data_IF_892683180430
#
_entry.id   IF_892683180430
#
_cell.length_a   1.000
_cell.length_b   1.000
_cell.length_c   1.000
_cell.angle_alpha   90.00
_cell.angle_beta   90.00
_cell.angle_gamma   90.00
#
_symmetry.space_group_name_H-M   'P 1'
#
loop_
_entity.id
_entity.type
_entity.pdbx_description
1 polymer ?
#
# COMPACT_ATOMS: atom_id res chain seq x y z
N UNK A 1 11.19 21.79 -23.40
CA UNK A 1 9.73 21.68 -22.35
C UNK A 1 9.13 20.70 -23.04
N UNK A 2 9.60 18.98 -22.69
CA UNK A 2 8.67 17.85 -23.52
C UNK A 2 7.94 17.66 -22.10
N UNK A 3 6.55 17.59 -22.50
CA UNK A 3 5.38 16.94 -21.68
C UNK A 3 5.46 15.38 -21.47
N UNK A 4 6.55 14.91 -21.02
CA UNK A 4 6.24 13.51 -20.69
C UNK A 4 5.23 12.66 -20.22
N UNK A 5 4.27 12.41 -21.49
CA UNK A 5 2.89 11.67 -21.52
C UNK A 5 3.23 10.70 -20.98
N UNK A 6 3.25 10.38 -19.31
CA UNK A 6 3.57 9.04 -18.64
C UNK A 6 2.55 7.74 -19.48
N UNK A 7 2.86 7.16 -20.60
CA UNK A 7 2.62 5.76 -20.54
C UNK A 7 2.27 4.53 -18.90
N UNK A 8 0.79 3.88 -19.14
CA UNK A 8 0.58 3.56 -17.61
C UNK A 8 1.66 2.07 -17.47
N UNK A 9 2.48 2.45 -18.42
CA UNK A 9 3.85 1.25 -18.76
C UNK A 9 4.92 1.14 -17.80
N UNK A 10 4.96 2.51 -16.82
CA UNK A 10 6.18 3.32 -16.27
C UNK A 10 5.87 3.38 -14.70
N UNK A 11 4.08 2.73 -14.70
CA UNK A 11 4.47 3.39 -13.02
C UNK A 11 4.74 1.57 -11.90
N UNK A 12 5.89 1.62 -11.69
CA UNK A 12 6.78 0.55 -11.21
C UNK A 12 6.95 1.28 -9.87
N UNK A 13 8.34 0.66 -8.87
CA UNK A 13 7.98 1.09 -7.33
C UNK A 13 7.72 2.58 -7.26
N UNK A 14 7.86 3.84 -8.11
CA UNK A 14 7.74 4.68 -7.85
C UNK A 14 6.82 4.61 -7.38
N UNK A 15 5.33 4.13 -7.40
CA UNK A 15 4.40 4.38 -6.85
C UNK A 15 4.61 4.66 -5.40
N UNK A 16 5.88 4.12 -4.47
CA UNK A 16 5.85 3.71 -3.06
C UNK A 16 6.70 4.74 -2.50
N UNK A 17 7.26 6.01 -3.48
CA UNK A 17 7.81 6.72 -3.07
C UNK A 17 6.95 7.79 -2.18
N UNK A 18 5.88 7.84 -2.81
CA UNK A 18 4.63 8.37 -2.21
C UNK A 18 4.62 8.45 -0.27
N UNK A 19 4.27 9.40 -0.08
CA UNK A 19 4.09 9.05 2.16
C UNK A 19 3.10 8.05 2.26
N UNK A 20 3.36 7.44 3.14
CA UNK A 20 2.91 6.44 3.77
C UNK A 20 2.14 5.03 2.86
N UNK A 21 2.94 5.05 1.46
CA UNK A 21 2.33 3.61 0.72
C UNK A 21 3.34 2.40 1.31
N UNK A 22 4.08 2.57 1.19
CA UNK A 22 4.75 1.29 1.83
C UNK A 22 4.07 0.93 3.64
N UNK A 23 4.24 1.70 3.94
CA UNK A 23 3.03 2.21 5.63
C UNK A 23 2.17 1.33 5.28
N UNK A 24 1.05 1.43 4.24
CA UNK A 24 -0.40 0.97 3.83
C UNK A 24 -0.01 -0.75 3.85
N UNK A 25 0.86 -1.13 3.24
CA UNK A 25 1.66 -2.33 2.36
C UNK A 25 1.94 -2.85 3.53
N UNK A 26 2.98 -2.70 4.45
CA UNK A 26 3.26 -3.17 5.71
C UNK A 26 2.00 -3.60 6.99
N UNK A 27 1.07 -3.09 6.92
CA UNK A 27 0.16 -2.77 7.57
C UNK A 27 -1.04 -3.61 7.55
N UNK A 28 -0.84 -3.56 6.29
CA UNK A 28 -2.68 -4.81 5.94
C UNK A 28 -1.42 -6.11 5.56
N UNK A 29 -0.05 -6.33 5.03
CA UNK A 29 0.67 -7.38 5.49
C UNK A 29 0.47 -7.87 7.01
N UNK A 30 0.71 -7.08 7.94
CA UNK A 30 0.98 -7.75 9.02
C UNK A 30 -0.75 -7.95 10.25
N UNK A 31 -1.60 -7.12 9.44
CA UNK A 31 -2.94 -6.87 9.86
C UNK A 31 -4.11 -7.93 9.37
N UNK A 32 -4.11 -7.79 7.84
CA UNK A 32 -4.67 -8.71 7.15
C UNK A 32 -5.69 -7.60 6.40
N UNK A 33 -7.34 -8.05 5.62
CA UNK A 33 -7.92 -6.97 5.52
C UNK A 33 -8.52 -6.17 6.45
N UNK A 34 -8.66 -4.79 6.39
CA UNK A 34 -8.94 -4.17 7.43
C UNK A 34 -9.70 -2.74 6.95
N UNK A 35 -10.79 -2.27 7.88
CA UNK A 35 -11.24 -1.08 7.52
C UNK A 35 -10.83 0.24 7.29
N UNK A 36 -10.92 1.20 6.50
CA UNK A 36 -10.13 2.32 6.20
C UNK A 36 -10.14 2.94 7.41
N UNK A 37 -10.73 3.52 8.37
CA UNK A 37 -10.58 3.96 9.68
C UNK A 37 -9.51 3.02 10.81
N UNK A 38 -9.10 1.92 10.26
CA UNK A 38 -8.01 1.22 10.81
C UNK A 38 -6.84 1.23 10.46
N UNK A 39 -6.98 1.54 9.36
CA UNK A 39 -5.64 1.66 7.62
C UNK A 39 -5.31 3.33 8.32
N UNK A 40 -5.97 4.46 8.50
CA UNK A 40 -5.88 5.46 8.83
C UNK A 40 -5.46 5.55 10.17
N UNK A 41 -5.99 5.34 11.14
CA UNK A 41 -5.40 5.73 12.54
C UNK A 41 -4.10 4.64 12.89
N UNK A 42 -3.46 3.49 12.06
CA UNK A 42 -2.33 3.16 12.42
C UNK A 42 -1.16 3.85 11.84
N UNK A 43 -1.64 4.02 10.31
CA UNK A 43 -0.34 4.90 9.57
C UNK A 43 0.02 6.56 9.57
N UNK A 44 -1.37 6.75 9.87
CA UNK A 44 -1.01 8.24 9.86
C UNK A 44 -2.34 9.11 9.22
N UNK A 45 -3.12 10.11 9.26
CA UNK A 45 -4.15 10.92 8.92
C UNK A 45 -3.48 11.70 7.76
N UNK A 46 -2.61 11.64 7.21
CA UNK A 46 -2.12 12.31 6.03
C UNK A 46 -3.38 12.78 5.00
N UNK A 47 -2.99 14.30 4.43
CA UNK A 47 -4.01 14.63 3.29
C UNK A 47 -3.76 13.57 2.37
N UNK A 48 -5.21 13.05 1.71
CA UNK A 48 -5.23 12.57 0.59
C UNK A 48 -4.91 10.83 0.64
N UNK A 49 -5.15 10.08 1.94
CA UNK A 49 -5.12 8.84 2.14
C UNK A 49 -6.41 7.92 1.41
N UNK A 50 -7.67 8.84 0.83
CA UNK A 50 -8.00 8.11 -0.15
C UNK A 50 -7.54 7.49 -1.29
N UNK A 51 -6.65 8.93 -1.91
CA UNK A 51 -6.04 9.00 -3.25
C UNK A 51 -4.95 7.73 -3.27
N UNK A 52 -4.42 7.23 -2.00
CA UNK A 52 -3.67 6.67 -2.32
C UNK A 52 -3.85 5.19 -1.98
N UNK A 53 -4.85 5.07 -1.38
CA UNK A 53 -5.49 3.30 -1.65
C UNK A 53 -6.22 3.89 -3.15
N UNK A 54 -6.86 4.32 -3.86
CA UNK A 54 -7.39 3.98 -4.81
C UNK A 54 -5.97 3.98 -5.78
N UNK A 55 -4.99 4.97 -5.70
CA UNK A 55 -3.84 4.50 -6.69
C UNK A 55 -2.73 2.80 -6.55
N UNK A 56 -2.87 2.91 -4.74
CA UNK A 56 -2.37 0.73 -5.04
C UNK A 56 -3.53 0.03 -5.94
N UNK A 57 -5.07 0.43 -5.25
CA UNK A 57 -6.03 -0.33 -5.84
C UNK A 57 -5.46 -0.36 -7.98
N UNK A 58 -5.09 0.90 -7.99
CA UNK A 58 -5.55 0.52 -9.80
C UNK A 58 -4.07 0.10 -9.82
N UNK A 59 -3.21 -0.36 -9.04
CA UNK A 59 -1.99 -1.12 -9.59
C UNK A 59 -2.42 -2.73 -9.07
N UNK A 60 -3.72 -3.21 -8.95
CA UNK A 60 -3.55 -4.35 -8.27
C UNK A 60 -3.34 -4.37 -7.20
N UNK A 61 -2.59 -3.80 -6.27
CA UNK A 61 -2.15 -4.45 -5.15
C UNK A 61 -2.64 -4.53 -3.49
N UNK A 62 -3.89 -3.61 -4.20
CA UNK A 62 -4.86 -3.74 -2.61
C UNK A 62 -6.49 -3.97 -3.72
N UNK A 63 -7.20 -4.80 -3.24
CA UNK A 63 -8.64 -4.50 -3.41
C UNK A 63 -9.66 -4.22 -2.36
N UNK A 64 -10.36 -3.74 -2.76
CA UNK A 64 -11.76 -3.63 -1.72
C UNK A 64 -13.09 -4.97 -1.53
N UNK A 65 -12.90 -5.11 -0.34
CA UNK A 65 -13.58 -6.72 0.08
C UNK A 65 -15.21 -6.13 -0.36
N UNK A 66 -16.17 -7.36 0.01
CA UNK A 66 -17.70 -7.44 0.57
C UNK A 66 -18.02 -6.82 -0.88
N UNK A 67 -19.08 -7.97 -1.32
CA UNK A 67 -19.99 -8.59 -2.24
C UNK A 67 -21.45 -7.48 -1.53
N UNK A 68 -21.14 -7.34 -0.59
CA UNK A 68 -23.01 -7.12 0.54
C UNK A 68 -22.64 -5.88 1.77
N UNK A 69 -21.73 -5.66 1.95
CA UNK A 69 -21.65 -4.60 3.37
C UNK A 69 -21.43 -3.48 3.25
N UNK A 70 -22.30 -2.15 3.63
CA UNK A 70 -22.39 -0.64 3.64
C UNK A 70 -21.21 -0.65 4.30
N UNK A 71 -19.74 -1.21 4.48
CA UNK A 71 -18.72 -0.61 4.98
C UNK A 71 -17.50 -1.79 4.31
N UNK A 72 -16.76 -1.39 2.79
CA UNK A 72 -16.00 -1.83 2.14
C UNK A 72 -14.77 -1.79 2.99
N UNK A 73 -14.15 -3.76 3.58
CA UNK A 73 -12.50 -3.75 3.87
C UNK A 73 -11.70 -3.09 2.64
N UNK A 74 -10.43 -3.47 2.94
CA UNK A 74 -9.23 -3.13 2.22
C UNK A 74 -8.48 -4.14 2.36
N UNK A 75 -8.10 -5.18 1.45
CA UNK A 75 -7.27 -6.30 1.59
C UNK A 75 -5.99 -6.33 0.56
N UNK A 76 -5.11 -7.19 0.91
CA UNK A 76 -4.08 -7.09 -0.20
C UNK A 76 -4.42 -8.37 -1.48
N UNK A 77 -3.92 -7.95 -2.71
CA UNK A 77 -4.08 -9.19 -3.71
C UNK A 77 -2.84 -10.02 -3.18
N UNK A 78 -3.12 -11.01 -4.43
CA UNK A 78 -1.65 -11.89 -4.73
C UNK A 78 -0.94 -11.43 -4.56
N UNK A 79 -0.53 -10.14 -5.87
CA UNK A 79 0.20 -9.58 -6.28
C UNK A 79 0.77 -8.84 -4.95
N UNK A 80 -0.30 -7.67 -4.28
CA UNK A 80 0.07 -7.11 -2.79
C UNK A 80 0.60 -8.35 -2.28
N UNK A 81 0.48 -8.88 -1.92
CA UNK A 81 0.88 -9.71 -0.84
C UNK A 81 2.41 -10.33 -1.24
N UNK A 82 2.39 -10.80 -2.30
CA UNK A 82 4.15 -10.99 -2.39
C UNK A 82 5.28 -9.69 -2.78
N UNK A 83 4.55 -7.80 -3.14
CA UNK A 83 5.21 -6.89 -3.15
C UNK A 83 5.58 -6.39 -1.45
N UNK A 84 4.11 -6.63 -0.69
CA UNK A 84 4.59 -6.71 0.89
C UNK A 84 5.42 -7.36 1.55
N UNK A 85 5.40 -8.66 1.26
CA UNK A 85 6.70 -9.62 1.70
C UNK A 85 7.86 -9.20 1.69
N UNK A 86 8.41 -8.70 0.49
CA UNK A 86 9.66 -8.22 -0.07
C UNK A 86 9.59 -6.65 0.27
N UNK A 87 8.70 -5.82 0.93
CA UNK A 87 9.18 -5.26 1.27
C UNK A 87 9.52 -5.24 3.39
N UNK A 88 8.62 -5.99 3.61
CA UNK A 88 8.99 -6.33 5.06
C UNK A 88 10.35 -6.80 5.27
N UNK A 89 10.40 -7.71 4.46
CA UNK A 89 11.89 -8.61 4.23
C UNK A 89 13.20 -7.79 4.17
N UNK A 90 13.12 -6.15 3.51
CA UNK A 90 13.69 -5.33 3.56
C UNK A 90 13.50 -3.96 5.04
N UNK A 91 12.16 -3.85 5.45
CA UNK A 91 12.40 -3.50 7.28
C UNK A 91 13.00 -4.45 8.11
N UNK A 92 12.79 -5.63 8.04
CA UNK A 92 13.59 -6.30 8.78
C UNK A 92 14.95 -6.03 8.78
N UNK A 93 15.50 -6.07 7.34
CA UNK A 93 16.79 -6.38 7.27
C UNK A 93 17.23 -5.03 7.67
N UNK A 94 16.91 -4.33 7.55
CA UNK A 94 17.17 -2.69 8.06
C UNK A 94 17.01 -2.75 9.37
N UNK A 95 16.05 -2.70 10.25
CA UNK A 95 16.01 -3.43 11.81
C UNK A 95 17.22 -4.19 12.31
N UNK A 96 17.53 -4.99 11.60
CA UNK A 96 18.48 -6.47 12.42
C UNK A 96 20.10 -5.64 12.08
N UNK A 97 20.37 -4.25 10.99
CA UNK A 97 21.51 -3.76 11.24
C UNK A 97 21.83 -2.96 12.19
N UNK A 98 20.16 -2.54 12.98
CA UNK A 98 20.85 -1.19 14.03
C UNK A 98 21.24 -2.84 15.49
N UNK A 99 21.46 -3.77 15.66
CA UNK A 99 21.51 -4.90 16.37
C UNK A 99 23.13 -5.21 16.66
N UNK A 100 24.26 -4.67 15.27
CA UNK A 100 25.55 -4.88 15.35
C UNK A 100 26.20 -3.63 15.21
#
# INVERSE_FOLDING_TARGET
MISRTQSVDDVGADILESSHMVSIMLYLYGCGESRKSDIYDAVGRGNRMPDKLDSLRQLGLVDYGGTSDARPTIGLTELGAEVASMLHAIDLAIRNRDTV
#
